data_IF_965362352936
#
_entry.id   IF_965362352936
#
_cell.length_a   1.000
_cell.length_b   1.000
_cell.length_c   1.000
_cell.angle_alpha   90.00
_cell.angle_beta   90.00
_cell.angle_gamma   90.00
#
_symmetry.space_group_name_H-M   'P 1'
#
loop_
_entity.id
_entity.type
_entity.pdbx_description
1 polymer ?
#
# COMPACT_ATOMS: atom_id res chain seq x y z
N UNK A 1 -29.77 -8.79 2.77
CA UNK A 1 -28.86 -9.38 1.85
C UNK A 1 -27.39 -9.02 1.95
N UNK A 2 -26.47 -9.86 2.16
CA UNK A 2 -25.28 -9.25 3.13
C UNK A 2 -23.91 -9.74 1.53
N UNK A 3 -22.64 -9.45 2.48
CA UNK A 3 -21.55 -10.23 1.39
C UNK A 3 -21.54 -11.44 1.10
N UNK A 4 -22.79 -12.22 1.26
CA UNK A 4 -22.45 -13.83 1.07
C UNK A 4 -22.50 -14.24 -0.12
N UNK A 5 -23.20 -13.50 -1.01
CA UNK A 5 -22.88 -14.51 -2.26
C UNK A 5 -21.42 -14.01 -2.41
N UNK A 6 -20.76 -12.93 -2.69
CA UNK A 6 -19.35 -12.76 -2.59
C UNK A 6 -18.26 -13.70 -1.91
N UNK A 7 -19.09 -13.82 -0.80
CA UNK A 7 -18.19 -14.75 0.44
C UNK A 7 -17.77 -16.59 -0.59
N UNK A 8 -19.42 -16.75 -0.41
CA UNK A 8 -19.53 -18.23 -1.55
C UNK A 8 -18.64 -18.30 -2.73
N UNK A 9 -19.00 -17.00 -3.65
CA UNK A 9 -18.04 -16.76 -4.83
C UNK A 9 -16.95 -17.34 -5.26
N UNK A 10 -16.08 -16.48 -3.56
CA UNK A 10 -14.94 -16.67 -3.54
C UNK A 10 -14.26 -18.05 -2.71
N UNK A 11 -14.71 -18.70 -2.50
CA UNK A 11 -14.91 -20.21 -1.36
C UNK A 11 -14.95 -21.06 -2.10
N UNK A 12 -15.87 -20.84 -3.39
CA UNK A 12 -16.03 -21.98 -4.62
C UNK A 12 -15.05 -21.69 -4.84
N UNK A 13 -14.20 -20.87 -5.22
CA UNK A 13 -13.16 -20.41 -6.81
C UNK A 13 -12.04 -20.17 -6.24
N UNK A 14 -11.36 -19.93 -5.15
CA UNK A 14 -10.23 -19.68 -5.01
C UNK A 14 -10.12 -20.16 -3.10
N UNK A 15 -8.57 -20.09 -2.94
CA UNK A 15 -8.17 -20.45 -1.47
C UNK A 15 -7.82 -19.07 -0.59
N UNK A 16 -7.90 -19.39 0.63
CA UNK A 16 -7.25 -18.38 0.90
C UNK A 16 -5.94 -18.55 1.59
N UNK A 17 -5.09 -17.82 1.24
CA UNK A 17 -3.63 -17.66 1.58
C UNK A 17 -3.22 -16.63 2.91
N UNK A 18 -2.16 -17.30 3.50
CA UNK A 18 -1.88 -16.56 4.83
C UNK A 18 -1.08 -14.92 4.62
N UNK A 19 -1.22 -14.09 5.12
CA UNK A 19 -0.62 -12.65 5.12
C UNK A 19 0.69 -13.06 5.28
N UNK A 20 1.89 -14.00 5.50
CA UNK A 20 3.21 -14.24 5.05
C UNK A 20 2.98 -14.44 3.63
N UNK A 21 2.17 -15.20 3.20
CA UNK A 21 2.82 -15.60 1.64
C UNK A 21 2.23 -14.54 0.98
N UNK A 22 1.12 -13.97 1.23
CA UNK A 22 0.60 -12.75 0.49
C UNK A 22 1.16 -11.32 0.20
N UNK A 23 2.32 -10.93 1.69
CA UNK A 23 2.98 -10.24 1.81
C UNK A 23 4.50 -10.60 1.49
N UNK A 24 4.83 -11.60 0.81
CA UNK A 24 6.15 -12.57 0.51
C UNK A 24 6.75 -11.37 -0.75
N UNK A 25 7.39 -11.23 -1.12
CA UNK A 25 8.40 -10.18 -2.63
C UNK A 25 9.76 -10.98 -3.01
N UNK A 26 9.96 -12.04 -3.33
CA UNK A 26 10.99 -12.28 -3.54
C UNK A 26 11.62 -13.86 -2.87
N UNK A 27 12.19 -13.95 -1.13
CA UNK A 27 12.26 -14.58 -0.98
C UNK A 27 12.22 -13.82 0.63
N UNK A 28 11.64 -12.61 1.13
CA UNK A 28 11.36 -12.38 2.26
C UNK A 28 9.81 -11.52 2.70
N UNK A 29 9.19 -12.28 3.45
CA UNK A 29 7.81 -11.72 3.70
C UNK A 29 7.86 -10.17 4.68
N UNK A 30 6.69 -9.57 3.97
CA UNK A 30 6.73 -8.31 5.27
C UNK A 30 6.26 -8.32 6.11
N UNK A 31 5.09 -9.63 6.28
CA UNK A 31 4.30 -10.15 7.88
C UNK A 31 4.97 -11.19 7.94
N UNK A 32 5.45 -11.68 9.18
CA UNK A 32 6.02 -13.31 9.48
C UNK A 32 5.06 -13.72 10.54
N UNK A 33 5.14 -14.90 10.46
CA UNK A 33 4.40 -15.60 11.11
C UNK A 33 2.89 -15.61 11.36
N UNK A 34 2.23 -14.59 10.75
CA UNK A 34 0.93 -14.78 10.39
C UNK A 34 0.20 -16.49 10.29
N UNK A 35 -1.07 -16.44 10.81
CA UNK A 35 -2.16 -17.16 10.70
C UNK A 35 -3.30 -16.51 10.35
N UNK A 36 -3.31 -15.43 10.22
CA UNK A 36 -4.95 -14.77 9.30
C UNK A 36 -4.86 -15.17 7.73
N UNK A 37 -5.45 -15.08 6.92
CA UNK A 37 -6.09 -15.24 5.90
C UNK A 37 -6.49 -14.41 5.35
N UNK A 38 -6.35 -14.27 3.77
CA UNK A 38 -7.07 -13.20 2.82
C UNK A 38 -6.86 -14.29 1.49
N UNK A 39 -7.83 -13.59 0.15
CA UNK A 39 -8.03 -14.06 -0.74
C UNK A 39 -6.92 -13.20 -1.65
N UNK A 40 -5.71 -14.08 -2.42
CA UNK A 40 -4.99 -13.53 -3.13
C UNK A 40 -5.67 -12.65 -4.17
N UNK A 41 -5.62 -11.58 -4.19
CA UNK A 41 -6.82 -10.24 -5.36
C UNK A 41 -5.68 -10.62 -6.68
N UNK A 42 -4.59 -10.71 -6.59
CA UNK A 42 -3.66 -11.18 -7.81
C UNK A 42 -4.08 -12.20 -9.04
N UNK A 43 -4.33 -13.33 -7.61
CA UNK A 43 -4.81 -15.19 -8.52
C UNK A 43 -6.43 -14.77 -9.26
N UNK A 44 -7.23 -13.94 -8.42
CA UNK A 44 -8.53 -13.51 -8.54
C UNK A 44 -8.75 -12.48 -9.99
N UNK A 45 -7.99 -11.47 -10.34
CA UNK A 45 -7.51 -10.60 -10.91
C UNK A 45 -7.07 -11.19 -12.34
N UNK A 46 -6.38 -12.37 -12.71
CA UNK A 46 -5.86 -13.39 -13.30
C UNK A 46 -6.98 -14.39 -13.86
N UNK A 47 -7.64 -14.84 -13.09
CA UNK A 47 -8.92 -15.55 -13.20
C UNK A 47 -9.97 -14.65 -13.92
N UNK A 48 -10.00 -13.56 -13.67
CA UNK A 48 -11.29 -12.61 -14.51
C UNK A 48 -10.59 -12.38 -15.68
N UNK A 49 -9.10 -12.06 -15.59
CA UNK A 49 -8.63 -11.49 -17.14
C UNK A 49 -7.21 -12.60 -17.51
N UNK A 50 -7.26 -13.73 -17.80
CA UNK A 50 -6.33 -13.97 -18.09
C UNK A 50 -5.63 -13.85 -19.25
N UNK A 51 -5.42 -12.55 -20.14
CA UNK A 51 -4.87 -11.54 -20.94
C UNK A 51 -4.88 -10.27 -20.47
N UNK A 52 -4.12 -9.53 -20.73
CA UNK A 52 -3.67 -8.03 -20.35
C UNK A 52 -4.30 -8.34 -18.82
N UNK A 53 -3.93 -8.96 -18.21
CA UNK A 53 -4.51 -8.70 -16.33
C UNK A 53 -3.82 -7.25 -15.98
N UNK A 54 -4.96 -6.39 -15.52
CA UNK A 54 -5.02 -4.63 -14.79
C UNK A 54 -4.25 -4.89 -13.59
N UNK A 55 -3.55 -4.18 -12.97
CA UNK A 55 -2.67 -4.01 -11.25
C UNK A 55 -3.78 -4.15 -10.17
N UNK A 56 -3.72 -5.00 -9.54
CA UNK A 56 -4.33 -5.41 -8.82
C UNK A 56 -3.63 -5.09 -7.21
N UNK A 57 -4.48 -4.83 -6.22
CA UNK A 57 -3.79 -4.95 -4.43
C UNK A 57 -3.64 -6.41 -4.35
N UNK A 58 -2.59 -6.33 -3.40
CA UNK A 58 -1.53 -7.86 -3.28
C UNK A 58 -3.13 -9.25 -2.78
N UNK A 59 -3.97 -8.22 -1.77
CA UNK A 59 -4.88 -9.39 -1.24
C UNK A 59 -6.33 -8.70 -1.04
N UNK A 60 -7.47 -9.19 -1.05
CA UNK A 60 -8.93 -9.06 -0.32
C UNK A 60 -9.07 -9.69 0.86
N UNK A 61 -9.71 -8.95 1.58
CA UNK A 61 -10.49 -9.64 2.65
C UNK A 61 -11.70 -8.90 3.01
N UNK A 62 -12.89 -10.21 3.21
CA UNK A 62 -14.01 -9.87 3.39
C UNK A 62 -14.38 -9.46 5.24
N UNK A 63 -15.48 -8.84 5.55
CA UNK A 63 -15.73 -8.92 6.69
C UNK A 63 -16.96 -7.64 6.92
N UNK A 64 -18.05 -8.96 6.84
CA UNK A 64 -19.35 -8.75 7.58
C UNK A 64 -19.83 -8.10 6.34
N UNK A 65 -20.03 -6.20 6.25
CA UNK A 65 -20.32 -5.91 4.87
C UNK A 65 -19.24 -4.72 4.60
N UNK A 66 -17.95 -5.16 4.71
CA UNK A 66 -16.68 -4.54 4.48
C UNK A 66 -16.02 -5.37 3.14
N UNK A 67 -15.23 -5.01 2.50
CA UNK A 67 -14.66 -5.05 1.63
C UNK A 67 -13.25 -4.07 1.85
N UNK A 68 -11.64 -5.17 2.04
CA UNK A 68 -10.44 -4.19 2.19
C UNK A 68 -9.93 -4.88 1.49
N UNK A 69 -9.16 -3.86 0.89
CA UNK A 69 -8.41 -4.19 -0.87
C UNK A 69 -7.01 -4.11 0.51
N UNK A 70 -5.77 -4.83 0.37
CA UNK A 70 -4.65 -4.76 0.81
C UNK A 70 -3.52 -4.49 -0.25
N UNK A 71 -2.61 -4.03 -0.08
CA UNK A 71 -1.47 -3.75 -0.49
C UNK A 71 -0.01 -3.80 0.29
N UNK A 72 0.83 -4.68 0.15
CA UNK A 72 1.80 -4.74 1.03
C UNK A 72 3.03 -4.09 0.18
N UNK A 73 3.80 -2.99 0.76
CA UNK A 73 5.01 -2.19 0.30
C UNK A 73 6.14 -2.53 1.13
N UNK A 74 6.59 -3.42 1.01
CA UNK A 74 8.32 -3.42 1.53
C UNK A 74 9.46 -2.54 0.99
N UNK A 75 10.29 -2.43 2.10
CA UNK A 75 11.36 -1.02 1.83
C UNK A 75 10.71 0.15 1.47
N UNK A 76 9.64 0.67 1.19
CA UNK A 76 8.25 1.98 1.03
C UNK A 76 9.31 2.99 1.69
N UNK A 77 9.19 2.62 3.36
CA UNK A 77 9.75 3.76 3.80
C UNK A 77 11.11 4.50 3.59
N UNK A 78 11.97 3.46 3.38
CA UNK A 78 13.38 3.29 2.94
C UNK A 78 13.24 4.53 1.95
N UNK A 79 12.56 3.83 1.09
CA UNK A 79 12.86 4.66 -0.80
C UNK A 79 11.98 6.19 -0.57
N UNK A 80 11.41 6.58 -0.11
CA UNK A 80 10.32 7.64 0.22
C UNK A 80 11.00 8.75 1.25
N UNK A 81 12.01 8.09 2.08
CA UNK A 81 13.26 8.99 3.01
C UNK A 81 13.89 9.86 2.46
N UNK A 82 13.65 10.81 2.52
CA UNK A 82 14.18 12.31 1.81
C UNK A 82 15.70 12.45 2.59
N UNK A 83 15.87 12.05 3.55
CA UNK A 83 16.54 12.08 4.67
C UNK A 83 18.14 11.11 4.61
N UNK A 84 18.12 10.24 3.37
CA UNK A 84 18.79 9.81 3.29
C UNK A 84 20.03 10.13 2.03
N UNK A 85 20.11 11.17 2.04
CA UNK A 85 21.36 11.53 1.81
C UNK A 85 21.48 12.98 2.24
N UNK A 86 22.54 12.43 3.21
CA UNK A 86 23.20 13.49 4.24
C UNK A 86 24.85 14.26 3.62
N UNK A 87 24.64 15.15 3.14
CA UNK A 87 26.28 15.46 2.10
C UNK A 87 27.59 15.20 3.35
N UNK A 88 27.15 15.41 4.48
CA UNK A 88 28.12 15.20 5.54
C UNK A 88 28.35 13.72 5.77
N UNK A 89 27.91 12.46 5.05
CA UNK A 89 28.61 11.28 4.62
C UNK A 89 29.24 11.29 3.46
N UNK A 90 29.23 12.29 2.69
CA UNK A 90 30.55 12.23 1.37
C UNK A 90 31.64 12.47 1.84
N UNK A 91 32.54 11.69 1.49
CA UNK A 91 34.03 11.13 1.59
C UNK A 91 34.80 11.87 0.79
N UNK A 92 34.24 12.94 -0.37
CA UNK A 92 35.00 12.95 -1.77
C UNK A 92 35.79 14.20 -1.23
N UNK A 93 36.94 14.34 -1.35
CA UNK A 93 37.71 15.14 -0.74
C UNK A 93 38.13 16.36 -2.15
N UNK A 94 37.07 16.35 -3.20
CA UNK A 94 37.01 17.15 -4.33
C UNK A 94 35.40 17.93 -4.10
N UNK A 95 35.01 18.36 -2.78
CA UNK A 95 33.52 18.56 -2.30
C UNK A 95 32.44 19.51 -2.99
N UNK A 96 33.18 20.52 -3.38
CA UNK A 96 32.11 21.66 -3.84
C UNK A 96 31.00 21.63 -4.82
N UNK A 97 32.15 21.23 -5.50
CA UNK A 97 31.32 21.20 -7.09
C UNK A 97 30.91 19.84 -7.89
N UNK A 98 31.29 18.87 -7.67
CA UNK A 98 31.19 17.26 -7.86
C UNK A 98 29.99 17.08 -6.77
N UNK A 99 29.98 17.39 -5.93
CA UNK A 99 28.99 17.22 -4.60
C UNK A 99 27.22 17.87 -5.02
N UNK A 100 27.82 19.14 -5.37
CA UNK A 100 26.29 19.67 -5.85
C UNK A 100 25.53 19.17 -6.61
N UNK A 101 26.51 19.06 -7.66
CA UNK A 101 25.66 17.78 -9.41
C UNK A 101 25.26 16.37 -8.86
N UNK A 102 25.82 15.75 -7.96
CA UNK A 102 25.54 14.31 -7.14
C UNK A 102 24.59 14.73 -6.56
N UNK A 103 23.91 15.73 -5.45
CA UNK A 103 23.09 15.92 -5.11
C UNK A 103 21.78 16.18 -5.96
N UNK A 104 22.22 16.80 -6.21
CA UNK A 104 20.88 17.77 -7.81
C UNK A 104 20.47 16.34 -8.32
N UNK A 105 21.64 15.18 -8.80
CA UNK A 105 21.28 14.02 -9.43
C UNK A 105 20.25 12.83 -8.14
N UNK A 106 20.67 12.94 -7.29
CA UNK A 106 20.29 12.15 -6.37
C UNK A 106 18.67 12.76 -5.39
N UNK A 107 18.60 13.74 -5.93
CA UNK A 107 17.38 14.42 -5.33
C UNK A 107 16.68 14.35 -6.38
N UNK A 108 16.81 14.24 -7.82
CA UNK A 108 15.98 13.70 -8.77
C UNK A 108 15.22 12.37 -8.94
N UNK A 109 16.61 11.77 -9.25
CA UNK A 109 15.93 10.15 -8.83
C UNK A 109 15.22 10.01 -7.74
N UNK A 110 15.58 10.30 -6.71
CA UNK A 110 14.65 10.34 -5.26
C UNK A 110 12.99 10.93 -5.30
N UNK A 111 12.99 11.90 -6.05
CA UNK A 111 11.86 12.52 -6.39
C UNK A 111 11.03 11.86 -8.31
N UNK A 112 11.66 10.76 -8.84
CA UNK A 112 10.97 9.98 -9.49
C UNK A 112 10.87 8.61 -9.10
N UNK A 113 11.64 8.32 -7.98
CA UNK A 113 11.11 6.97 -7.60
C UNK A 113 9.95 7.45 -6.93
N UNK A 114 9.91 8.88 -6.03
CA UNK A 114 8.40 8.57 -5.62
C UNK A 114 7.24 9.12 -6.82
N UNK A 115 7.75 9.96 -7.63
CA UNK A 115 6.32 9.87 -8.56
C UNK A 115 5.70 8.61 -9.14
N UNK A 116 6.98 7.45 -9.39
CA UNK A 116 6.78 6.00 -9.99
C UNK A 116 5.87 5.04 -9.19
N UNK A 117 6.19 5.73 -7.31
CA UNK A 117 5.56 4.55 -6.02
C UNK A 117 4.18 5.11 -6.49
N UNK A 118 3.72 6.68 -6.43
CA UNK A 118 2.85 6.98 -6.60
C UNK A 118 1.76 6.92 -7.46
N UNK A 119 2.42 6.79 -8.89
CA UNK A 119 1.52 6.07 -10.13
C UNK A 119 1.18 4.59 -9.82
N UNK A 120 2.06 3.50 -9.49
CA UNK A 120 1.89 2.67 -9.40
C UNK A 120 0.86 2.45 -7.82
N UNK A 121 0.84 2.97 -7.06
CA UNK A 121 -0.12 2.92 -6.02
C UNK A 121 -1.69 3.26 -6.57
N UNK A 122 -1.57 4.41 -7.63
CA UNK A 122 -2.78 5.03 -7.67
C UNK A 122 -3.40 3.67 -9.00
N UNK A 123 -2.68 3.53 -9.58
CA UNK A 123 -2.74 1.96 -10.90
C UNK A 123 -3.54 1.30 -10.01
N UNK A 124 -3.15 0.41 -9.51
CA UNK A 124 -3.44 -0.60 -8.27
C UNK A 124 -4.90 -0.39 -7.31
N UNK A 125 -5.18 1.10 -6.88
CA UNK A 125 -5.98 1.07 -6.77
C UNK A 125 -7.40 1.33 -7.25
N UNK A 126 -6.89 1.85 -8.64
CA UNK A 126 -8.35 2.17 -9.47
C UNK A 126 -8.42 1.07 -10.12
N UNK A 127 -7.40 0.26 -10.91
CA UNK A 127 -8.05 -0.91 -11.16
C UNK A 127 -8.25 -2.08 -10.40
N UNK A 128 -7.88 -2.47 -8.83
CA UNK A 128 -8.62 -2.71 -8.35
C UNK A 128 -10.03 -2.84 -7.74
N UNK A 129 -10.16 -1.53 -7.93
CA UNK A 129 -11.88 -0.57 -7.75
C UNK A 129 -12.79 -0.91 -9.13
N UNK A 130 -12.12 -1.26 -10.24
CA UNK A 130 -12.99 -0.89 -11.38
C UNK A 130 -13.03 -2.49 -11.70
N UNK A 131 -11.81 -3.82 -11.06
CA UNK A 131 -12.22 -5.10 -11.34
C UNK A 131 -13.05 -5.43 -10.43
N UNK A 132 -12.94 -4.92 -8.98
CA UNK A 132 -14.45 -4.97 -7.98
C UNK A 132 -15.50 -5.11 -8.61
N UNK A 133 -16.14 -3.69 -9.11
CA UNK A 133 -17.30 -2.96 -9.47
C UNK A 133 -17.62 -3.92 -10.73
N UNK A 134 -16.96 -3.67 -11.69
CA UNK A 134 -17.15 -4.28 -12.88
C UNK A 134 -17.40 -5.28 -13.54
N UNK A 135 -16.87 -6.39 -12.84
CA UNK A 135 -16.12 -7.84 -12.91
C UNK A 135 -16.88 -8.53 -11.73
N UNK A 136 -15.80 -8.82 -10.64
CA UNK A 136 -16.24 -9.63 -9.61
C UNK A 136 -17.13 -9.84 -8.89
N UNK A 137 -18.08 -8.54 -8.66
CA UNK A 137 -19.72 -8.52 -8.30
C UNK A 137 -20.39 -8.74 -8.74
N UNK A 138 -20.66 -8.58 -10.21
CA UNK A 138 -21.91 -8.65 -10.95
C UNK A 138 -21.68 -10.44 -11.50
N UNK A 139 -20.75 -10.96 -11.53
CA UNK A 139 -20.41 -12.35 -11.74
C UNK A 139 -20.54 -13.13 -10.02
N UNK A 140 -20.04 -12.71 -9.14
CA UNK A 140 -20.58 -13.23 -7.59
C UNK A 140 -22.21 -13.03 -7.55
N UNK A 141 -22.81 -11.93 -7.76
CA UNK A 141 -24.28 -11.79 -7.76
C UNK A 141 -25.11 -12.17 -8.90
N UNK A 142 -24.54 -12.61 -9.92
CA UNK A 142 -24.95 -13.22 -11.28
C UNK A 142 -25.97 -12.38 -11.57
N UNK A 143 -25.48 -10.83 -11.92
CA UNK A 143 -25.82 -9.81 -12.36
C UNK A 143 -27.07 -9.35 -11.59
N UNK A 144 -27.76 -9.35 -10.35
CA UNK A 144 -28.34 -9.00 -9.75
C UNK A 144 -27.97 -8.14 -8.56
N UNK A 145 -29.08 -6.85 -8.30
CA UNK A 145 -28.86 -6.01 -7.19
C UNK A 145 -27.56 -6.54 -6.04
N UNK A 146 -26.44 -6.02 -5.49
CA UNK A 146 -25.72 -6.22 -4.76
C UNK A 146 -25.69 -5.47 -3.31
N UNK A 147 -26.07 -5.38 -2.42
CA UNK A 147 -25.85 -4.57 -1.77
C UNK A 147 -25.16 -3.17 -1.39
N UNK A 148 -25.06 -2.72 -0.25
CA UNK A 148 -24.18 -1.50 -0.28
C UNK A 148 -23.17 -1.78 0.61
N UNK A 149 -22.25 -1.77 0.25
CA UNK A 149 -20.83 -2.34 0.99
C UNK A 149 -19.91 -1.15 1.23
N UNK A 150 -19.08 -0.97 1.87
CA UNK A 150 -18.24 -0.39 2.61
C UNK A 150 -16.96 -0.49 2.19
N UNK A 151 -16.01 -0.17 0.93
CA UNK A 151 -14.81 -0.49 0.56
C UNK A 151 -13.85 0.15 0.93
N UNK A 152 -12.43 -0.27 1.19
CA UNK A 152 -11.54 -0.04 1.90
C UNK A 152 -10.00 -0.12 1.34
N UNK A 153 -9.30 0.89 1.33
CA UNK A 153 -8.19 0.22 0.72
C UNK A 153 -6.42 0.65 1.97
N UNK A 154 -6.55 -0.17 2.09
CA UNK A 154 -5.05 -0.30 3.26
C UNK A 154 -3.70 -0.66 2.63
N UNK A 155 -2.60 0.55 3.01
CA UNK A 155 -1.06 0.04 2.51
C UNK A 155 -0.44 -0.42 3.65
N UNK A 156 0.22 -1.60 3.67
CA UNK A 156 0.41 -1.84 4.98
C UNK A 156 2.46 -1.85 4.40
N UNK A 157 3.20 -1.24 5.15
CA UNK A 157 4.46 -0.61 5.07
C UNK A 157 5.31 -1.23 5.90
N UNK A 158 6.52 -1.33 5.94
CA UNK A 158 7.57 -1.89 6.78
C UNK A 158 7.60 -0.73 7.83
N UNK A 159 7.77 -0.90 8.93
CA UNK A 159 8.69 -0.02 10.30
C UNK A 159 10.21 0.07 9.24
N UNK A 160 10.54 1.36 9.88
CA UNK A 160 11.70 1.61 9.75
C UNK A 160 12.75 0.80 10.45
N UNK A 161 13.57 -0.26 10.47
CA UNK A 161 14.20 -0.71 11.36
C UNK A 161 15.27 0.41 11.61
N UNK A 162 15.59 1.34 13.10
CA UNK A 162 15.59 2.33 13.63
C UNK A 162 17.47 1.49 13.83
N UNK A 163 18.43 1.94 13.31
CA UNK A 163 19.38 1.18 13.35
C UNK A 163 20.15 1.80 14.75
N UNK A 164 20.38 1.44 15.71
CA UNK A 164 20.88 2.10 17.30
C UNK A 164 21.65 3.13 17.19
N UNK A 165 22.22 3.39 16.68
CA UNK A 165 23.39 4.24 15.84
C UNK A 165 22.53 5.27 15.34
N UNK A 166 21.69 5.35 13.83
CA UNK A 166 20.94 6.42 13.44
C UNK A 166 19.49 6.56 14.35
N UNK A 167 19.07 5.85 15.44
CA UNK A 167 18.26 5.73 16.36
C UNK A 167 19.15 7.04 17.25
N UNK A 168 20.18 7.15 17.77
CA UNK A 168 20.65 8.02 18.49
C UNK A 168 21.03 9.79 17.66
N UNK A 169 21.25 9.69 16.38
CA UNK A 169 21.52 10.44 15.75
C UNK A 169 19.93 11.28 15.10
N UNK A 170 19.06 10.39 15.16
CA UNK A 170 17.64 10.85 15.11
C UNK A 170 17.21 11.24 16.24
N UNK A 171 17.37 10.87 17.43
CA UNK A 171 16.46 12.09 18.39
C UNK A 171 17.53 13.00 18.88
N UNK A 172 18.66 13.45 18.10
CA UNK A 172 19.04 14.52 18.30
C UNK A 172 18.34 15.40 16.93
N UNK A 173 18.17 15.22 15.64
CA UNK A 173 17.83 15.54 14.62
C UNK A 173 16.00 15.87 14.96
N UNK A 174 15.46 14.76 15.36
CA UNK A 174 14.18 15.04 16.00
C UNK A 174 14.20 16.34 17.11
N UNK A 175 14.93 16.35 18.02
CA UNK A 175 14.83 17.38 19.01
C UNK A 175 15.06 18.85 17.98
N UNK A 176 15.52 18.89 16.95
CA UNK A 176 15.71 19.69 16.20
C UNK A 176 14.12 19.83 14.55
N UNK A 177 13.60 18.58 14.69
CA UNK A 177 12.75 18.17 13.55
C UNK A 177 11.48 17.71 13.88
N UNK A 178 10.85 17.75 15.09
CA UNK A 178 9.84 17.59 15.41
C UNK A 178 8.51 17.07 14.69
N UNK A 179 8.84 17.45 13.30
CA UNK A 179 7.73 17.22 12.85
C UNK A 179 7.98 16.55 11.19
N UNK A 180 8.59 15.44 11.40
CA UNK A 180 9.28 14.72 9.92
C UNK A 180 8.37 13.49 10.11
N UNK A 181 8.01 12.75 10.93
CA UNK A 181 7.72 11.17 11.01
C UNK A 181 6.21 11.23 10.75
N UNK A 182 5.48 11.79 11.83
CA UNK A 182 4.19 11.69 11.85
C UNK A 182 3.51 12.15 10.04
N UNK A 183 4.57 12.80 9.64
CA UNK A 183 3.98 13.30 8.00
C UNK A 183 4.13 12.51 6.79
N UNK A 184 4.80 11.34 7.21
CA UNK A 184 5.22 10.25 6.13
C UNK A 184 3.79 9.90 5.64
N UNK A 185 3.16 8.95 7.11
CA UNK A 185 2.19 8.32 6.90
C UNK A 185 0.64 8.61 6.16
N UNK A 186 0.69 10.05 6.95
CA UNK A 186 -0.28 10.92 6.77
C UNK A 186 -0.11 11.47 5.27
N UNK A 187 1.12 11.83 4.80
CA UNK A 187 1.78 12.52 3.27
C UNK A 187 1.07 11.05 2.02
N UNK A 188 1.35 10.12 2.63
CA UNK A 188 0.76 8.58 1.71
C UNK A 188 -0.60 8.37 2.11
N UNK A 189 -1.08 8.55 3.31
CA UNK A 189 -2.81 8.20 2.67
C UNK A 189 -3.37 9.97 2.12
N UNK A 190 -2.81 10.66 2.39
CA UNK A 190 -3.17 12.06 2.02
C UNK A 190 -3.49 12.00 0.25
N UNK A 191 -2.05 11.61 -0.02
CA UNK A 191 -1.38 11.52 -1.62
C UNK A 191 -2.67 10.59 -2.27
N UNK A 192 -3.41 9.03 -1.66
CA UNK A 192 -4.31 8.28 -2.20
C UNK A 192 -5.26 8.47 -2.10
N UNK A 193 -5.61 8.78 -0.52
CA UNK A 193 -7.03 9.96 -0.50
C UNK A 193 -7.53 11.05 -0.81
N UNK A 194 -6.69 11.88 -1.30
CA UNK A 194 -6.82 13.15 -2.28
C UNK A 194 -7.45 12.63 -3.97
N UNK A 195 -7.26 11.41 -4.25
CA UNK A 195 -6.87 11.21 -5.34
C UNK A 195 -8.12 10.28 -5.57
N UNK A 196 -9.07 9.52 -4.64
CA UNK A 196 -9.96 8.73 -5.21
C UNK A 196 -11.30 9.22 -3.72
N UNK A 197 -10.85 9.40 -2.89
CA UNK A 197 -12.10 9.96 -1.70
C UNK A 197 -12.70 11.09 -1.62
N UNK A 198 -11.79 12.14 -2.35
CA UNK A 198 -12.57 13.61 -3.31
C UNK A 198 -12.40 13.89 -4.86
N UNK A 199 -12.97 12.55 -5.48
CA UNK A 199 -13.31 12.93 -6.68
C UNK A 199 -14.42 13.58 -7.05
N UNK A 200 -13.82 15.03 -7.55
CA UNK A 200 -14.77 15.88 -8.02
C UNK A 200 -15.79 15.72 -8.75
N UNK A 201 -15.76 14.46 -9.87
CA UNK A 201 -16.64 13.33 -10.55
C UNK A 201 -18.07 12.84 -10.15
N UNK A 202 -17.68 12.49 -8.88
CA UNK A 202 -18.78 11.64 -8.49
C UNK A 202 -18.78 11.75 -6.72
N UNK A 203 -20.52 12.00 -6.64
CA UNK A 203 -21.27 12.10 -5.64
C UNK A 203 -20.45 10.81 -4.21
N UNK A 204 -20.15 10.35 -4.67
CA UNK A 204 -19.87 9.06 -3.77
C UNK A 204 -18.27 8.91 -3.52
N UNK A 205 -17.86 8.74 -2.21
CA UNK A 205 -16.04 8.69 -2.98
C UNK A 205 -15.91 7.43 -3.10
N UNK A 206 -14.64 7.28 -3.88
CA UNK A 206 -14.32 5.96 -4.59
C UNK A 206 -13.75 5.05 -3.26
N UNK A 207 -13.16 5.19 -2.47
CA UNK A 207 -13.27 4.38 -1.29
C UNK A 207 -14.03 5.08 0.12
N UNK A 208 -14.23 4.19 0.94
CA UNK A 208 -15.23 4.94 1.93
C UNK A 208 -13.99 5.05 2.85
N UNK A 209 -12.71 4.81 2.81
CA UNK A 209 -11.58 4.88 3.76
C UNK A 209 -10.15 4.46 3.05
N UNK A 210 -9.49 5.14 3.24
CA UNK A 210 -7.70 4.52 2.63
C UNK A 210 -6.73 5.20 3.88
N UNK A 211 -6.25 4.02 4.49
CA UNK A 211 -5.35 4.05 4.85
C UNK A 211 -4.04 3.60 5.21
N UNK A 212 -2.77 4.34 5.58
CA UNK A 212 -1.05 3.50 5.46
C UNK A 212 -1.02 3.05 7.15
N UNK A 213 -0.88 1.65 7.54
CA UNK A 213 -0.26 1.36 8.47
C UNK A 213 1.17 0.58 8.32
N UNK A 214 2.13 0.76 9.76
CA UNK A 214 2.79 -0.19 9.96
C UNK A 214 3.04 -1.65 10.16
N UNK A 215 3.58 -2.84 9.91
CA UNK A 215 3.56 -3.94 9.84
C UNK A 215 2.92 -3.84 11.37
N UNK A 216 3.11 -3.30 12.45
CA UNK A 216 3.03 -3.38 13.89
C UNK A 216 1.63 -3.13 14.31
N UNK A 217 0.98 -1.74 13.34
CA UNK A 217 -0.29 -1.73 13.27
C UNK A 217 -1.41 -2.46 13.10
N UNK A 218 -1.07 -2.98 11.70
CA UNK A 218 -1.77 -4.06 10.83
C UNK A 218 -1.98 -5.19 11.66
N UNK A 219 -1.01 -5.72 12.34
CA UNK A 219 -1.09 -7.23 13.13
C UNK A 219 -2.08 -6.76 14.01
N UNK A 220 -1.80 -5.31 14.70
CA UNK A 220 -2.58 -5.09 16.28
C UNK A 220 -4.21 -4.89 15.60
N UNK A 221 -4.62 -4.87 14.44
CA UNK A 221 -6.16 -3.87 13.46
C UNK A 221 -6.42 -5.55 12.87
N UNK A 222 -5.95 -6.67 12.73
CA UNK A 222 -5.99 -7.54 11.65
C UNK A 222 -5.85 -8.64 11.97
N UNK A 223 -4.96 -8.77 13.14
CA UNK A 223 -4.05 -10.58 13.29
C UNK A 223 -4.78 -10.83 15.33
N UNK A 224 -5.56 -9.83 15.19
CA UNK A 224 -5.81 -10.22 16.75
C UNK A 224 -7.58 -10.37 17.21
#
# INVERSE_FOLDING_TARGET
>A
MGISELADFLEQNFSKKTYTELSANQNKSLIQSSKCEAYDFDEITEYIFPQNKPSSADAILLDKNRIYFIEFKSGFHRKMSRTNFDRAQCRCEKIDDICDDYAKLMKRHLENIESELKANLFQKTAESRWTLEYHLLPEAYKNKTYPDLQIFYIIVTDKVKEDPIDAMGQIMDDLANIHNEDNFYERMEQSVKHLYCESRYRKKAFYDKVEVYSVQDFETFFLN
#
